data_IF_565025013479
#
_entry.id   IF_565025013479
#
_cell.length_a   1.000
_cell.length_b   1.000
_cell.length_c   1.000
_cell.angle_alpha   90.00
_cell.angle_beta   90.00
_cell.angle_gamma   90.00
#
_symmetry.space_group_name_H-M   'P 1'
#
loop_
_entity.id
_entity.type
_entity.pdbx_description
1 polymer ?
#
# COMPACT_ATOMS: atom_id res chain seq x y z
N UNK A 1 9.15 15.92 -5.74
CA UNK A 1 8.76 14.15 -4.53
C UNK A 1 9.55 13.84 -4.51
N UNK A 2 10.09 13.91 -3.11
CA UNK A 2 11.41 12.91 -2.19
C UNK A 2 11.17 11.07 -3.03
N UNK A 3 12.56 10.33 -2.70
CA UNK A 3 12.81 9.62 -3.60
C UNK A 3 11.84 8.64 -2.53
N UNK A 4 11.87 8.18 -1.21
CA UNK A 4 10.57 7.55 -0.49
C UNK A 4 9.38 7.80 -0.80
N UNK A 5 9.20 8.99 -1.25
CA UNK A 5 7.19 9.53 -1.44
C UNK A 5 7.57 8.94 -2.72
N UNK A 6 8.40 8.64 -3.72
CA UNK A 6 8.24 7.59 -5.22
C UNK A 6 7.96 6.58 -4.91
N UNK A 7 8.44 5.70 -4.18
CA UNK A 7 8.80 4.12 -3.58
C UNK A 7 7.39 3.92 -2.65
N UNK A 8 6.90 5.03 -2.06
CA UNK A 8 5.47 4.45 -1.29
C UNK A 8 4.44 5.03 -2.36
N UNK A 9 4.57 5.61 -3.18
CA UNK A 9 3.44 5.95 -4.80
C UNK A 9 3.69 4.26 -5.14
N UNK A 10 4.70 3.81 -5.70
CA UNK A 10 4.79 2.67 -6.33
C UNK A 10 3.97 1.46 -5.74
N UNK A 11 4.07 1.01 -4.36
CA UNK A 11 3.49 0.34 -3.59
C UNK A 11 2.18 0.55 -3.39
N UNK A 12 1.84 1.90 -3.16
CA UNK A 12 0.18 2.37 -3.30
C UNK A 12 -0.36 1.61 -4.61
N UNK A 13 0.04 2.44 -5.60
CA UNK A 13 -0.20 2.05 -7.10
C UNK A 13 -0.24 -0.08 -7.14
N UNK A 14 0.50 -0.19 -7.05
CA UNK A 14 0.79 -1.81 -6.71
C UNK A 14 -0.53 -2.16 -5.81
N UNK A 15 -0.65 -2.27 -4.80
CA UNK A 15 -1.94 -2.18 -3.68
C UNK A 15 -3.18 -2.08 -4.42
N UNK A 16 -3.50 -0.65 -4.64
CA UNK A 16 -4.67 -0.12 -5.68
C UNK A 16 -4.71 -1.57 -6.93
N UNK A 17 -3.62 -1.90 -7.38
CA UNK A 17 -3.66 -2.96 -8.67
C UNK A 17 -4.27 -4.13 -8.23
N UNK A 18 -4.01 -4.42 -7.04
CA UNK A 18 -4.15 -5.65 -6.45
C UNK A 18 -5.62 -5.52 -5.84
N UNK A 19 -6.04 -5.06 -5.81
CA UNK A 19 -7.40 -4.73 -4.86
C UNK A 19 -8.57 -4.46 -5.79
N UNK A 20 -7.98 -3.63 -6.57
CA UNK A 20 -9.40 -2.88 -7.32
C UNK A 20 -9.46 -3.88 -8.95
N UNK A 21 -8.31 -4.69 -9.01
CA UNK A 21 -8.53 -4.91 -10.09
C UNK A 21 -10.03 -6.76 -10.18
N UNK A 22 -10.50 -6.06 -10.90
CA UNK A 22 -11.64 -7.34 -11.06
C UNK A 22 -11.87 -9.29 -10.96
N UNK A 23 -12.12 -9.90 -10.58
CA UNK A 23 -11.72 -11.21 -10.31
C UNK A 23 -11.95 -11.87 -11.13
N UNK A 24 -11.97 -10.76 -12.66
CA UNK A 24 -12.62 -11.39 -14.28
C UNK A 24 -10.62 -11.41 -14.45
N UNK A 25 -10.25 -11.11 -14.28
CA UNK A 25 -9.23 -10.56 -14.65
C UNK A 25 -7.46 -10.96 -13.79
N UNK A 26 -8.18 -10.86 -11.69
CA UNK A 26 -7.05 -11.30 -11.60
C UNK A 26 -7.51 -12.11 -10.26
N UNK A 27 -7.07 -13.46 -10.17
CA UNK A 27 -7.53 -14.13 -9.00
C UNK A 27 -7.40 -13.61 -8.07
N UNK A 28 -8.42 -13.57 -6.73
CA UNK A 28 -8.43 -12.85 -5.91
C UNK A 28 -7.29 -13.62 -4.66
N UNK A 29 -7.49 -14.53 -4.84
CA UNK A 29 -6.20 -15.20 -3.84
C UNK A 29 -5.09 -15.35 -4.03
N UNK A 30 -4.67 -15.00 -5.48
CA UNK A 30 -3.55 -14.61 -6.12
C UNK A 30 -3.14 -13.06 -5.80
N UNK A 31 -4.01 -12.44 -5.65
CA UNK A 31 -4.12 -11.07 -5.26
C UNK A 31 -3.84 -10.74 -3.84
N UNK A 32 -4.49 -11.64 -3.26
CA UNK A 32 -4.34 -11.66 -1.35
C UNK A 32 -2.30 -12.43 -1.00
N UNK A 33 -2.39 -13.29 -1.83
CA UNK A 33 -0.70 -13.75 -1.53
C UNK A 33 -0.01 -12.61 -2.09
N UNK A 34 0.15 -11.84 -3.05
CA UNK A 34 0.63 -10.84 -3.65
C UNK A 34 1.01 -9.91 -2.40
N UNK A 35 -0.14 -9.17 -2.02
CA UNK A 35 -0.73 -8.44 -0.72
C UNK A 35 0.13 -8.77 0.38
N UNK A 36 0.37 -9.94 0.93
CA UNK A 36 0.77 -10.98 1.44
C UNK A 36 2.22 -10.80 1.63
N UNK A 37 2.75 -11.17 0.41
CA UNK A 37 4.10 -11.18 0.62
C UNK A 37 4.84 -9.49 0.71
N UNK A 38 4.39 -8.77 -0.26
CA UNK A 38 4.64 -7.74 0.25
C UNK A 38 4.68 -6.47 1.80
N UNK A 39 3.27 -7.31 2.04
CA UNK A 39 3.14 -6.52 3.26
C UNK A 39 4.32 -7.49 4.56
N UNK A 40 4.58 -9.02 4.55
CA UNK A 40 5.66 -9.19 4.89
C UNK A 40 7.03 -8.78 4.68
N UNK A 41 7.45 -8.25 3.70
CA UNK A 41 9.20 -7.28 3.76
C UNK A 41 8.76 -6.49 4.38
N UNK A 42 8.02 -5.27 4.29
CA UNK A 42 7.71 -4.07 4.59
C UNK A 42 7.82 -3.80 6.01
N UNK A 43 7.15 -5.55 7.24
CA UNK A 43 7.15 -5.73 8.40
C UNK A 43 8.49 -5.03 8.93
N UNK A 44 9.74 -5.99 7.90
CA UNK A 44 10.70 -6.12 8.38
C UNK A 44 11.29 -4.53 8.60
N UNK A 45 11.02 -3.39 8.57
CA UNK A 45 11.66 -2.40 8.41
C UNK A 45 11.62 -2.25 10.02
N UNK A 46 12.60 -1.00 10.24
CA UNK A 46 12.67 -0.41 11.52
C UNK A 46 11.24 0.01 11.62
N UNK A 47 11.05 0.41 13.20
CA UNK A 47 10.03 1.66 13.70
C UNK A 47 10.11 2.78 13.25
N UNK A 48 11.22 3.07 13.03
CA UNK A 48 11.39 4.77 12.28
C UNK A 48 11.28 4.88 10.94
N UNK A 49 11.67 3.36 10.19
CA UNK A 49 11.29 3.28 8.96
C UNK A 49 10.04 3.26 8.82
N UNK A 50 9.01 2.51 9.68
CA UNK A 50 7.52 2.40 9.36
C UNK A 50 7.12 3.53 9.60
N UNK A 51 7.29 3.99 10.77
CA UNK A 51 6.52 5.65 10.95
C UNK A 51 6.36 6.18 9.44
N UNK A 52 8.00 6.59 9.27
CA UNK A 52 8.02 7.33 8.34
C UNK A 52 7.29 6.67 6.50
N UNK A 53 6.84 5.51 6.67
CA UNK A 53 6.46 4.85 5.39
C UNK A 53 5.01 5.21 6.05
N UNK A 54 4.14 5.18 6.95
CA UNK A 54 2.80 5.31 7.25
C UNK A 54 2.79 6.80 7.11
N UNK A 55 3.35 7.94 7.25
CA UNK A 55 3.13 9.23 6.88
C UNK A 55 3.14 9.39 5.62
N UNK A 56 4.35 9.24 4.76
CA UNK A 56 3.67 8.90 3.44
C UNK A 56 2.64 8.97 2.59
N UNK A 57 1.82 7.13 3.23
CA UNK A 57 1.02 6.91 2.85
C UNK A 57 -0.26 7.82 3.19
N UNK A 58 -0.36 8.28 4.00
CA UNK A 58 -1.19 9.38 4.50
C UNK A 58 -1.13 10.65 3.79
N UNK A 59 0.20 11.22 3.83
CA UNK A 59 -0.04 12.18 2.78
C UNK A 59 -0.33 12.01 1.41
N UNK A 60 0.03 10.89 0.74
CA UNK A 60 -0.42 10.91 -0.93
C UNK A 60 -1.59 10.47 -0.68
N UNK A 61 -2.31 9.84 0.14
CA UNK A 61 -4.01 9.31 -0.38
C UNK A 61 -4.66 10.36 -0.89
N UNK A 62 -4.37 11.68 -0.48
CA UNK A 62 -5.32 12.45 -1.06
C UNK A 62 -5.12 12.64 -2.56
N UNK A 63 -3.95 12.05 -2.87
CA UNK A 63 -3.38 12.48 -4.72
C UNK A 63 -4.76 11.12 -5.24
N UNK A 64 -4.97 9.90 -4.76
CA UNK A 64 -6.08 9.16 -5.24
C UNK A 64 -7.75 9.71 -5.03
N UNK A 65 -8.43 9.61 -6.12
CA UNK A 65 -9.90 9.82 -5.88
C UNK A 65 -10.74 8.70 -5.57
N UNK A 66 -11.78 9.16 -4.90
CA UNK A 66 -12.93 8.19 -4.88
C UNK A 66 -12.24 7.32 -3.85
N UNK A 67 -13.07 5.69 -3.53
CA UNK A 67 -12.74 4.50 -2.34
C UNK A 67 -10.78 4.60 -2.71
N UNK A 68 -10.08 4.94 -3.44
CA UNK A 68 -8.60 4.71 -3.76
C UNK A 68 -7.73 5.40 -2.83
N UNK A 69 -8.74 6.74 -2.37
CA UNK A 69 -8.02 7.69 -1.29
C UNK A 69 -7.88 7.11 0.26
N UNK A 70 -9.49 6.53 0.36
CA UNK A 70 -9.76 5.94 1.79
C UNK A 70 -8.82 4.50 2.19
N UNK A 71 -8.40 3.75 1.01
CA UNK A 71 -8.19 2.45 0.71
C UNK A 71 -6.18 2.86 1.16
N UNK A 72 -5.60 3.59 0.48
CA UNK A 72 -4.01 4.34 0.44
C UNK A 72 -4.05 5.02 1.76
N UNK A 73 -5.06 5.30 2.19
CA UNK A 73 -4.90 5.98 3.67
C UNK A 73 -4.92 5.23 4.58
N UNK A 74 -5.93 3.57 4.90
CA UNK A 74 -5.88 3.14 5.65
C UNK A 74 -4.73 1.87 5.69
N UNK A 75 -4.29 1.57 4.50
CA UNK A 75 -3.00 0.48 3.63
C UNK A 75 -2.04 0.34 4.61
N UNK A 76 -1.31 1.46 5.44
CA UNK A 76 -1.03 0.71 6.52
C UNK A 76 -1.18 0.02 7.31
N UNK A 77 -2.38 -0.41 8.11
CA UNK A 77 -2.85 -1.47 8.93
C UNK A 77 -2.69 -2.01 8.23
N UNK A 78 -3.78 -2.53 7.52
CA UNK A 78 -3.94 -3.50 6.35
C UNK A 78 -2.58 -4.05 6.08
N UNK A 79 -1.50 -3.69 6.09
CA UNK A 79 -0.19 -4.16 5.62
C UNK A 79 0.81 -4.53 7.15
N UNK A 80 0.64 -4.54 8.47
CA UNK A 80 0.50 -4.29 9.62
C UNK A 80 1.65 -3.76 10.31
N UNK A 81 1.57 -2.60 9.88
CA UNK A 81 2.83 -1.37 9.74
C UNK A 81 2.33 -0.56 10.94
N UNK A 82 1.09 -0.67 11.79
CA UNK A 82 0.59 0.50 13.17
C UNK A 82 0.16 -0.60 13.71
#
# INVERSE_FOLDING_TARGET
MNKDVRLVKVIADLAIFLEFTDDDHLDPDIAVDAMEQMAAELQLLDEKEKDELVNIFKDISSQYGGDKCEYVRDLPESLGLV
#
